data_IF_480972674623
#
_entry.id   IF_480972674623
#
_cell.length_a   1.000
_cell.length_b   1.000
_cell.length_c   1.000
_cell.angle_alpha   90.00
_cell.angle_beta   90.00
_cell.angle_gamma   90.00
#
_symmetry.space_group_name_H-M   'P 1'
#
loop_
_entity.id
_entity.type
_entity.pdbx_description
1 polymer ?
#
# COMPACT_ATOMS: atom_id res chain seq x y z
N UNK A 1 -38.36 -6.98 12.33
CA UNK A 1 -38.07 -7.56 11.24
C UNK A 1 -37.43 -6.17 10.42
N UNK A 2 -37.61 -5.12 10.55
CA UNK A 2 -37.37 -3.24 9.93
C UNK A 2 -35.86 -3.17 10.34
N UNK A 3 -35.16 -3.69 11.43
CA UNK A 3 -33.93 -3.40 11.90
C UNK A 3 -32.94 -4.37 11.48
N UNK A 4 -33.34 -5.65 10.93
CA UNK A 4 -33.13 -6.36 10.47
C UNK A 4 -32.17 -5.98 8.62
N UNK A 5 -33.35 -6.43 8.33
CA UNK A 5 -33.17 -5.64 6.92
C UNK A 5 -32.17 -3.85 6.56
N UNK A 6 -32.35 -3.11 7.53
CA UNK A 6 -31.59 -2.12 7.81
C UNK A 6 -30.18 -2.52 8.03
N UNK A 7 -30.25 -3.12 8.87
CA UNK A 7 -28.88 -3.49 9.19
C UNK A 7 -27.70 -4.31 8.04
N UNK A 8 -28.69 -5.33 7.13
CA UNK A 8 -27.96 -5.92 5.90
C UNK A 8 -27.78 -5.31 4.97
N UNK A 9 -29.06 -3.88 4.85
CA UNK A 9 -28.82 -3.20 3.72
C UNK A 9 -27.21 -2.07 4.31
N UNK A 10 -27.39 -1.84 5.21
CA UNK A 10 -26.32 -1.12 5.59
C UNK A 10 -24.73 -1.89 5.71
N UNK A 11 -24.74 -3.21 6.11
CA UNK A 11 -23.55 -3.76 5.97
C UNK A 11 -23.01 -4.09 4.33
N UNK A 12 -24.82 -4.46 3.49
CA UNK A 12 -24.10 -4.23 1.93
C UNK A 12 -23.72 -3.19 1.28
N UNK A 13 -23.94 -2.08 1.62
CA UNK A 13 -23.82 -0.95 1.21
C UNK A 13 -22.53 -0.45 1.74
N UNK A 14 -22.09 -0.36 2.87
CA UNK A 14 -20.44 -0.38 3.22
C UNK A 14 -18.98 -1.19 2.38
N UNK A 15 -19.84 -2.54 2.57
CA UNK A 15 -18.87 -3.70 1.35
C UNK A 15 -18.79 -2.76 0.24
N UNK A 16 -19.96 -2.64 -0.32
CA UNK A 16 -20.11 -2.10 -2.04
C UNK A 16 -18.91 -0.91 -2.09
N UNK A 17 -19.54 -0.06 -1.23
CA UNK A 17 -18.50 1.36 -1.15
C UNK A 17 -16.84 1.09 -0.83
N UNK A 18 -16.30 0.08 -0.25
CA UNK A 18 -15.18 -0.37 0.27
C UNK A 18 -14.28 -1.00 -1.34
N UNK A 19 -15.60 -2.09 -1.70
CA UNK A 19 -14.97 -2.17 -3.32
C UNK A 19 -14.32 -1.24 -4.16
N UNK A 20 -15.64 -0.49 -4.73
CA UNK A 20 -15.51 0.71 -5.32
C UNK A 20 -14.30 1.78 -5.00
N UNK A 21 -14.04 2.06 -3.55
CA UNK A 21 -12.98 3.09 -3.21
C UNK A 21 -11.70 2.26 -3.62
N UNK A 22 -11.80 1.24 -2.68
CA UNK A 22 -10.50 0.08 -3.64
C UNK A 22 -9.81 0.10 -4.86
N UNK A 23 -10.90 -0.30 -5.72
CA UNK A 23 -10.67 -0.30 -7.40
C UNK A 23 -9.80 1.00 -7.77
N UNK A 24 -10.58 2.05 -7.36
CA UNK A 24 -10.16 3.67 -7.60
C UNK A 24 -8.98 3.73 -7.40
N UNK A 25 -8.53 3.17 -6.05
CA UNK A 25 -7.33 3.94 -5.16
C UNK A 25 -6.28 2.79 -5.90
N UNK A 26 -6.42 1.56 -6.29
CA UNK A 26 -5.36 0.98 -7.14
C UNK A 26 -5.62 1.52 -8.38
N UNK A 27 -6.00 1.78 -8.63
CA UNK A 27 -5.87 2.63 -9.94
C UNK A 27 -4.69 3.99 -10.23
N UNK A 28 -5.44 4.57 -9.28
CA UNK A 28 -4.19 5.75 -8.57
C UNK A 28 -3.04 5.35 -8.64
N UNK A 29 -2.42 4.79 -7.48
CA UNK A 29 -1.04 3.75 -6.86
C UNK A 29 -0.77 4.03 -8.01
N UNK A 30 -1.15 2.81 -8.85
CA UNK A 30 -0.67 2.45 -10.24
C UNK A 30 -0.46 3.50 -11.31
N UNK A 31 -0.83 4.56 -11.21
CA UNK A 31 -1.12 5.70 -12.31
C UNK A 31 0.14 6.71 -11.91
N UNK A 32 -0.50 7.32 -10.15
CA UNK A 32 0.01 8.08 -9.89
C UNK A 32 1.03 8.19 -8.55
N UNK A 33 1.58 7.14 -7.67
CA UNK A 33 2.16 6.77 -6.94
C UNK A 33 4.10 6.88 -7.77
N UNK A 34 4.45 7.62 -7.02
CA UNK A 34 6.08 8.78 -7.28
C UNK A 34 6.25 9.24 -8.47
N UNK A 35 5.07 9.20 -9.47
CA UNK A 35 5.37 10.20 -10.20
C UNK A 35 5.27 11.75 -9.94
N UNK A 36 5.86 12.51 -10.99
CA UNK A 36 5.98 13.77 -10.85
C UNK A 36 4.70 14.31 -11.27
N UNK A 37 4.63 15.20 -10.67
CA UNK A 37 3.34 16.37 -10.11
C UNK A 37 2.20 15.24 -9.06
N UNK A 38 2.51 14.47 -8.55
CA UNK A 38 1.45 13.36 -7.38
C UNK A 38 2.09 13.49 -6.32
N UNK A 39 3.02 14.32 -6.22
CA UNK A 39 4.13 14.14 -4.58
C UNK A 39 2.95 13.72 -3.45
N UNK A 40 2.04 14.70 -3.17
CA UNK A 40 1.37 15.05 -1.98
C UNK A 40 0.37 13.32 -2.04
N UNK A 41 -0.38 12.92 -3.28
CA UNK A 41 -0.77 11.60 -3.17
C UNK A 41 0.45 10.56 -2.91
N UNK A 42 1.90 10.58 -3.06
CA UNK A 42 2.39 9.60 -2.70
C UNK A 42 2.83 9.68 -1.59
N UNK A 43 3.01 10.90 -0.54
CA UNK A 43 3.19 11.11 0.77
C UNK A 43 2.10 10.71 1.59
N UNK A 44 0.68 10.73 1.34
CA UNK A 44 -0.40 9.95 1.46
C UNK A 44 -0.71 8.62 1.36
N UNK A 45 0.09 7.99 0.61
CA UNK A 45 -0.03 6.78 0.37
C UNK A 45 1.48 6.13 1.42
N UNK A 46 1.99 7.11 1.03
CA UNK A 46 3.40 5.88 2.28
C UNK A 46 2.95 6.53 3.85
N UNK A 47 2.27 7.42 3.73
CA UNK A 47 1.67 7.77 5.27
C UNK A 47 0.62 6.95 5.98
N UNK A 48 -0.15 6.32 4.74
CA UNK A 48 -1.32 5.29 5.43
C UNK A 48 -0.31 4.43 5.24
N UNK A 49 0.47 3.97 4.54
CA UNK A 49 1.23 2.34 4.83
C UNK A 49 1.67 2.19 6.08
N UNK A 50 2.34 3.28 6.34
CA UNK A 50 3.02 3.73 7.67
C UNK A 50 2.01 3.06 8.51
N UNK A 51 1.22 4.49 8.94
CA UNK A 51 -0.16 4.09 9.84
C UNK A 51 -0.84 2.79 9.91
N UNK A 52 -1.45 2.23 9.03
CA UNK A 52 -2.45 1.15 9.40
C UNK A 52 -1.57 -0.18 8.63
N UNK A 53 -0.06 0.07 8.74
CA UNK A 53 0.57 -1.51 8.49
C UNK A 53 0.79 -2.38 7.49
N UNK A 54 -0.11 -1.21 5.85
CA UNK A 54 -0.23 -2.12 4.30
C UNK A 54 0.60 -1.79 3.75
N UNK A 55 0.55 -2.68 2.87
CA UNK A 55 1.48 -2.73 1.29
C UNK A 55 0.24 -3.05 0.21
N UNK A 56 0.31 -2.22 -0.40
CA UNK A 56 -0.76 -1.35 -1.35
C UNK A 56 -2.21 -1.11 -0.97
N UNK A 57 -3.11 -1.53 -1.98
CA UNK A 57 -4.33 -1.40 -1.36
C UNK A 57 -4.97 -2.54 -1.50
N UNK A 58 -4.88 -3.55 -1.97
CA UNK A 58 -5.14 -5.18 -1.59
C UNK A 58 -4.05 -6.04 -1.25
N UNK A 59 -2.87 -5.57 -1.96
CA UNK A 59 -1.65 -6.22 -1.84
C UNK A 59 -0.44 -5.72 -2.56
N UNK A 60 0.80 -6.36 -2.02
CA UNK A 60 1.88 -6.00 -2.59
C UNK A 60 2.26 -6.06 -3.61
N UNK A 61 1.34 -6.82 -4.68
CA UNK A 61 0.76 -7.08 -6.10
C UNK A 61 0.49 -6.09 -7.11
N UNK A 62 -0.09 -4.77 -6.20
CA UNK A 62 -1.01 -3.79 -6.54
C UNK A 62 0.31 -2.65 -7.47
N UNK A 63 1.69 -2.94 -6.86
CA UNK A 63 2.61 -2.36 -7.48
C UNK A 63 3.38 -2.72 -8.43
N UNK A 64 3.65 -4.27 -9.14
CA UNK A 64 3.84 -4.99 -9.45
C UNK A 64 3.53 -4.89 -11.52
N UNK A 65 2.64 -3.65 -11.35
CA UNK A 65 1.81 -3.18 -12.96
C UNK A 65 1.80 -1.80 -12.56
N UNK A 66 2.33 -1.02 -11.49
CA UNK A 66 2.54 0.46 -11.31
C UNK A 66 3.32 0.99 -12.27
N UNK A 67 3.20 1.87 -12.86
CA UNK A 67 4.31 2.69 -13.55
C UNK A 67 5.28 3.17 -12.88
N UNK A 68 4.88 3.18 -11.71
CA UNK A 68 6.17 3.30 -10.38
C UNK A 68 7.77 2.36 -11.07
N UNK A 69 7.01 0.96 -10.92
CA UNK A 69 7.98 -0.19 -10.93
C UNK A 69 8.15 -0.37 -12.43
N UNK A 70 7.24 -0.13 -13.30
CA UNK A 70 7.54 -0.33 -15.20
C UNK A 70 8.48 1.21 -15.22
N UNK A 71 8.70 1.86 -14.90
CA UNK A 71 9.46 3.16 -14.85
C UNK A 71 10.85 2.96 -14.26
N UNK A 72 11.00 2.35 -13.10
CA UNK A 72 11.75 2.38 -12.21
C UNK A 72 12.32 3.26 -11.77
N UNK A 73 10.92 4.35 -11.24
CA UNK A 73 11.28 5.75 -10.38
C UNK A 73 11.51 5.80 -9.20
N UNK A 74 11.17 4.29 -8.71
CA UNK A 74 12.04 4.14 -7.29
C UNK A 74 13.38 3.22 -7.38
N UNK A 75 13.82 3.14 -8.27
CA UNK A 75 14.61 2.06 -8.38
C UNK A 75 14.83 0.63 -8.89
N UNK A 76 15.25 0.23 -9.77
CA UNK A 76 15.07 -1.03 -10.84
C UNK A 76 14.99 -2.12 -9.65
N UNK A 77 15.79 -2.67 -8.82
CA UNK A 77 15.56 -3.31 -7.72
C UNK A 77 14.34 -3.71 -6.46
N UNK A 78 13.49 -1.96 -6.19
CA UNK A 78 12.46 -2.04 -5.45
C UNK A 78 11.66 -2.68 -5.98
N UNK A 79 10.90 -3.95 -5.30
CA UNK A 79 9.81 -4.64 -5.66
C UNK A 79 8.40 -3.86 -5.08
N UNK A 80 8.80 -3.45 -3.78
CA UNK A 80 7.82 -2.37 -3.31
C UNK A 80 7.98 -1.37 -2.90
N UNK A 81 7.11 -0.06 -2.24
CA UNK A 81 7.91 1.18 -1.49
C UNK A 81 8.04 0.65 0.04
N UNK A 82 9.32 1.60 0.29
CA UNK A 82 10.11 1.01 1.53
C UNK A 82 9.37 1.11 2.83
N UNK A 83 8.36 2.10 2.31
CA UNK A 83 7.00 2.21 3.45
C UNK A 83 6.25 0.82 3.57
N UNK A 84 6.08 -0.28 2.52
CA UNK A 84 5.65 -1.75 3.04
C UNK A 84 6.62 -2.26 4.31
N UNK A 85 7.85 -1.91 4.05
CA UNK A 85 9.18 -2.76 5.03
C UNK A 85 8.80 -2.67 6.29
N UNK A 86 9.17 -3.09 7.19
CA UNK A 86 9.76 -3.68 8.63
C UNK A 86 10.41 -2.08 8.71
N UNK A 87 10.07 -1.27 9.29
CA UNK A 87 10.95 0.02 9.63
C UNK A 87 11.67 0.14 11.02
N UNK A 88 12.74 0.23 11.31
CA UNK A 88 13.36 1.34 12.39
C UNK A 88 12.04 2.51 12.85
N UNK A 89 11.48 1.88 14.33
CA UNK A 89 10.88 2.89 14.81
C UNK A 89 10.85 4.30 15.02
N UNK A 90 10.49 5.31 13.99
CA UNK A 90 10.71 6.75 14.29
C UNK A 90 9.65 7.27 13.72
N UNK A 91 8.98 8.48 14.33
CA UNK A 91 7.66 9.74 13.78
C UNK A 91 7.59 10.15 12.31
N UNK A 92 8.87 10.28 11.92
CA UNK A 92 8.93 10.12 10.49
C UNK A 92 9.32 8.91 9.46
N UNK A 93 9.34 7.63 9.93
CA UNK A 93 9.66 6.93 9.34
C UNK A 93 8.78 6.70 7.68
N UNK A 94 7.84 7.28 7.57
CA UNK A 94 6.75 7.11 6.28
C UNK A 94 7.36 8.14 5.41
N UNK A 95 9.05 9.20 5.94
CA UNK A 95 9.08 10.57 5.24
C UNK A 95 10.65 9.69 4.91
N UNK A 96 11.27 9.17 5.72
CA UNK A 96 12.49 8.82 5.26
C UNK A 96 12.76 7.12 5.93
N UNK A 97 11.67 6.38 5.35
CA UNK A 97 11.61 4.66 5.66
C UNK A 97 13.18 3.82 5.48
N UNK A 98 13.56 3.71 6.49
CA UNK A 98 14.77 2.81 7.00
C UNK A 98 14.36 1.30 7.60
N UNK A 99 14.18 0.94 6.13
CA UNK A 99 14.11 -1.38 6.92
C UNK A 99 15.03 -1.78 7.27
N UNK A 100 14.58 -2.30 8.31
CA UNK A 100 15.07 -3.85 9.21
C UNK A 100 15.68 -4.38 8.33
N UNK A 101 15.10 -5.05 7.46
CA UNK A 101 15.97 -5.99 6.34
C UNK A 101 15.14 -5.62 5.05
N UNK A 102 15.56 -4.55 4.34
CA UNK A 102 15.91 -4.03 3.01
C UNK A 102 16.06 -5.10 1.70
N UNK A 103 16.64 -6.09 2.12
CA UNK A 103 17.12 -7.57 1.29
C UNK A 103 15.49 -8.49 1.14
N UNK A 104 14.97 -8.50 2.66
CA UNK A 104 14.08 -10.25 2.56
C UNK A 104 12.83 -9.03 1.89
N UNK A 105 12.80 -7.83 2.69
CA UNK A 105 11.68 -7.35 2.44
C UNK A 105 11.29 -6.73 0.35
N UNK A 106 12.65 -6.65 -0.19
CA UNK A 106 12.84 -6.54 -1.38
C UNK A 106 12.70 -7.69 -2.43
N UNK A 107 12.93 -9.08 -1.44
CA UNK A 107 12.90 -10.20 -2.24
C UNK A 107 12.04 -10.37 -3.54
N UNK A 108 12.36 -11.13 -4.46
CA UNK A 108 11.37 -11.41 -5.33
C UNK A 108 10.31 -12.67 -5.03
N UNK A 109 10.40 -13.29 -3.92
CA UNK A 109 9.66 -14.28 -3.05
C UNK A 109 8.76 -13.12 -2.49
N UNK A 110 7.17 -13.77 -2.97
CA UNK A 110 6.05 -13.48 -2.17
C UNK A 110 6.18 -13.41 -0.31
N UNK A 111 6.72 -15.17 -0.42
CA UNK A 111 6.56 -14.93 1.23
C UNK A 111 7.48 -14.25 2.21
N UNK A 112 8.85 -14.22 1.14
CA UNK A 112 10.28 -13.44 2.05
C UNK A 112 9.54 -12.01 2.23
N UNK A 113 9.28 -10.99 1.35
CA UNK A 113 8.45 -9.92 1.57
C UNK A 113 7.03 -10.09 2.28
N UNK A 114 6.50 -11.19 2.22
CA UNK A 114 5.46 -11.37 3.72
C UNK A 114 5.80 -11.08 4.70
N UNK A 115 6.61 -11.95 5.30
CA UNK A 115 7.59 -12.08 6.19
C UNK A 115 8.47 -10.71 7.00
N UNK A 116 8.35 -9.74 6.15
CA UNK A 116 9.55 -8.59 6.39
C UNK A 116 8.45 -7.36 6.35
N UNK A 117 7.08 -7.64 6.17
CA UNK A 117 6.18 -6.68 6.35
C UNK A 117 5.75 -6.33 7.53
N UNK A 118 5.20 -4.75 7.81
CA UNK A 118 4.56 -4.27 9.06
C UNK A 118 3.93 -5.31 9.95
N UNK A 119 3.62 -6.58 9.72
CA UNK A 119 2.19 -7.37 10.17
C UNK A 119 3.07 -7.43 11.40
N UNK A 120 2.35 -7.05 12.62
CA UNK A 120 2.22 -7.39 13.92
C UNK A 120 0.72 -7.65 14.28
#
# INVERSE_FOLDING_TARGET
IGEVAVGVLGAVYQVRAVEEVSSSLTSRVQEQYAVPGYEDFTTAIDYVQYQLQCCGVSSSVDWSMSRWKLETLGGPELQVPLTCCSLHRAEDAHINPDPVNVTLCQSHSLLDRQLARQHQ
#
